data_IF_995658685755
#
_entry.id   IF_995658685755
#
_cell.length_a   1.000
_cell.length_b   1.000
_cell.length_c   1.000
_cell.angle_alpha   90.00
_cell.angle_beta   90.00
_cell.angle_gamma   90.00
#
_symmetry.space_group_name_H-M   'P 1'
#
loop_
_entity.id
_entity.type
_entity.pdbx_description
1 polymer ?
#
# COMPACT_ATOMS: atom_id res chain seq x y z
N UNK A 1 -3.21 -19.08 13.67
CA UNK A 1 -4.58 -18.75 13.39
C UNK A 1 -5.25 -19.83 14.27
N UNK A 2 -5.92 -19.48 15.64
CA UNK A 2 -6.93 -20.50 15.96
C UNK A 2 -7.81 -21.20 14.75
N UNK A 3 -7.88 -22.40 14.62
CA UNK A 3 -9.25 -23.07 13.30
C UNK A 3 -10.22 -22.98 14.63
N UNK A 4 -11.55 -22.78 14.16
CA UNK A 4 -12.63 -23.39 14.74
C UNK A 4 -12.91 -24.94 14.97
N UNK A 5 -13.17 -25.13 16.59
CA UNK A 5 -13.23 -26.69 17.09
C UNK A 5 -14.87 -27.38 16.43
N UNK A 6 -15.82 -26.16 16.13
CA UNK A 6 -16.97 -27.11 15.93
C UNK A 6 -17.01 -26.42 14.31
N UNK A 7 -17.27 -27.95 13.37
CA UNK A 7 -17.74 -27.57 11.96
C UNK A 7 -18.98 -27.18 11.59
N UNK A 8 -18.69 -26.03 10.51
CA UNK A 8 -20.06 -25.39 10.05
C UNK A 8 -20.69 -26.66 9.50
N UNK A 9 -21.71 -26.50 9.85
CA UNK A 9 -23.06 -27.34 8.74
C UNK A 9 -23.51 -26.86 8.02
N UNK A 10 -23.27 -27.31 6.67
CA UNK A 10 -24.33 -27.22 5.36
C UNK A 10 -25.31 -28.14 5.04
N UNK A 11 -26.56 -27.55 4.58
CA UNK A 11 -27.64 -28.33 3.90
C UNK A 11 -27.01 -29.48 2.94
N UNK A 12 -27.09 -30.95 3.41
CA UNK A 12 -26.20 -31.54 1.41
C UNK A 12 -27.55 -31.63 0.72
N UNK A 13 -27.05 -31.54 -0.62
CA UNK A 13 -27.70 -31.51 -1.49
C UNK A 13 -27.46 -32.54 -2.72
N UNK A 14 -26.44 -32.99 -2.36
CA UNK A 14 -25.55 -34.66 -3.17
C UNK A 14 -24.88 -35.16 -2.23
N UNK A 15 -25.37 -36.83 -3.00
CA UNK A 15 -24.53 -37.64 -1.81
C UNK A 15 -22.57 -37.80 -1.69
N UNK A 16 -22.07 -36.98 -2.56
CA UNK A 16 -21.09 -36.52 -2.54
C UNK A 16 -20.51 -35.77 -1.76
N UNK A 17 -21.67 -34.82 -1.10
CA UNK A 17 -20.95 -33.87 -0.52
C UNK A 17 -21.06 -34.43 1.35
N UNK A 18 -21.25 -35.46 1.25
CA UNK A 18 -21.07 -36.62 2.80
C UNK A 18 -19.77 -36.94 3.19
N UNK A 19 -19.13 -37.09 1.89
CA UNK A 19 -17.56 -37.54 1.61
C UNK A 19 -16.63 -36.86 1.25
N UNK A 20 -16.64 -35.25 0.81
CA UNK A 20 -16.06 -34.13 0.59
C UNK A 20 -15.50 -33.76 2.05
N UNK A 21 -14.22 -33.64 2.30
CA UNK A 21 -13.76 -33.14 3.34
C UNK A 21 -13.68 -31.37 3.39
N UNK A 22 -13.38 -30.85 2.02
CA UNK A 22 -13.25 -29.74 1.78
C UNK A 22 -14.54 -28.75 1.02
N UNK A 23 -14.77 -27.74 1.55
CA UNK A 23 -16.39 -27.30 1.41
C UNK A 23 -15.97 -26.65 -0.08
N UNK A 24 -14.97 -25.73 -0.38
CA UNK A 24 -14.68 -25.69 -1.88
C UNK A 24 -12.89 -25.91 -2.08
N UNK A 25 -12.93 -26.81 -3.16
CA UNK A 25 -12.03 -28.13 -3.03
C UNK A 25 -10.83 -27.48 -4.41
N UNK A 26 -11.53 -26.72 -5.06
CA UNK A 26 -11.61 -25.81 -6.41
C UNK A 26 -10.10 -24.85 -5.83
N UNK A 27 -10.83 -24.28 -4.08
CA UNK A 27 -9.68 -22.96 -4.05
C UNK A 27 -8.20 -23.27 -3.80
N UNK A 28 -7.38 -22.89 -4.10
CA UNK A 28 -6.44 -23.09 -3.08
C UNK A 28 -6.13 -23.37 -1.72
N UNK A 29 -4.99 -24.12 -1.57
CA UNK A 29 -4.78 -23.47 0.43
C UNK A 29 -4.78 -22.66 1.20
N UNK A 30 -4.27 -22.65 1.96
CA UNK A 30 -4.32 -21.51 3.15
C UNK A 30 -2.69 -20.78 2.51
N UNK A 31 -1.77 -21.53 2.13
CA UNK A 31 -0.62 -21.12 2.09
C UNK A 31 -0.38 -20.36 0.61
N UNK A 32 -1.13 -21.14 -0.25
CA UNK A 32 -1.19 -20.61 -1.44
C UNK A 32 -2.07 -19.87 -1.81
N UNK A 33 -3.08 -19.36 -1.64
CA UNK A 33 -3.77 -18.18 -1.97
C UNK A 33 -2.86 -17.43 -0.61
N UNK A 34 -2.30 -17.51 -0.19
CA UNK A 34 -1.72 -15.93 0.61
C UNK A 34 -0.40 -15.56 -0.55
N UNK A 35 0.47 -16.67 -0.81
CA UNK A 35 1.54 -16.46 -1.86
C UNK A 35 0.74 -15.94 -3.09
N UNK A 36 -0.21 -16.13 -3.69
CA UNK A 36 -1.15 -16.10 -4.69
C UNK A 36 -1.60 -14.36 -4.78
N UNK A 37 -2.02 -14.09 -3.64
CA UNK A 37 -2.33 -12.30 -2.92
C UNK A 37 -1.23 -11.36 -2.67
N UNK A 38 0.16 -12.14 -2.29
CA UNK A 38 1.45 -11.37 -2.11
C UNK A 38 2.46 -11.12 -3.04
N UNK A 39 1.62 -12.32 -4.46
CA UNK A 39 2.31 -11.72 -5.60
C UNK A 39 1.47 -10.64 -6.18
N UNK A 40 -0.04 -10.66 -6.47
CA UNK A 40 -0.66 -9.93 -6.79
C UNK A 40 -0.13 -8.51 -6.36
N UNK A 41 -0.19 -8.69 -4.99
CA UNK A 41 0.27 -7.32 -4.60
C UNK A 41 1.51 -6.48 -4.80
N UNK A 42 2.21 -7.45 -5.75
CA UNK A 42 3.92 -6.83 -5.66
C UNK A 42 3.67 -6.45 -7.31
N UNK A 43 2.51 -7.46 -8.03
CA UNK A 43 2.88 -6.95 -9.38
C UNK A 43 2.24 -6.01 -9.69
N UNK A 44 1.22 -5.45 -8.94
CA UNK A 44 0.04 -3.96 -8.51
C UNK A 44 1.22 -3.09 -8.11
N UNK A 45 2.41 -3.31 -7.42
CA UNK A 45 3.08 -2.47 -6.54
C UNK A 45 3.92 -1.70 -7.14
N UNK A 46 5.15 -3.14 -8.58
CA UNK A 46 5.83 -2.93 -9.35
C UNK A 46 5.03 -1.86 -10.57
N UNK A 47 3.76 -2.43 -11.06
CA UNK A 47 2.93 -1.53 -12.27
C UNK A 47 2.86 0.23 -11.78
N UNK A 48 2.78 0.10 -10.58
CA UNK A 48 2.71 1.87 -9.57
C UNK A 48 4.00 2.68 -9.85
N UNK A 49 4.78 1.55 -9.52
CA UNK A 49 6.20 2.35 -9.58
C UNK A 49 7.21 2.59 -10.99
N UNK A 50 6.99 1.81 -11.65
CA UNK A 50 7.09 1.85 -13.04
C UNK A 50 8.06 3.25 -13.98
N UNK A 51 6.80 4.44 -13.30
CA UNK A 51 7.08 5.54 -14.34
C UNK A 51 7.97 6.21 -13.14
N UNK A 52 8.18 6.25 -11.86
CA UNK A 52 9.23 6.47 -11.09
C UNK A 52 8.65 7.36 -9.86
N UNK A 53 9.32 8.09 -9.23
CA UNK A 53 8.42 8.73 -8.08
C UNK A 53 8.50 9.99 -8.37
N UNK A 54 7.26 10.47 -8.23
CA UNK A 54 6.89 11.83 -7.92
C UNK A 54 7.08 12.53 -6.58
N UNK A 55 7.38 14.02 -7.23
CA UNK A 55 7.83 14.63 -6.19
C UNK A 55 6.46 15.26 -5.73
N UNK A 56 5.71 15.50 -4.53
CA UNK A 56 4.66 16.08 -4.74
C UNK A 56 4.65 17.64 -3.87
N UNK A 57 3.75 18.19 -3.78
CA UNK A 57 3.84 19.51 -3.30
C UNK A 57 3.51 19.41 -1.85
N UNK A 58 4.34 20.02 -1.09
CA UNK A 58 3.31 20.38 0.85
C UNK A 58 2.20 20.32 1.18
N UNK A 59 1.02 20.34 0.26
CA UNK A 59 -0.26 20.47 0.55
C UNK A 59 -0.92 18.92 0.15
N UNK A 60 -0.64 18.22 -0.58
CA UNK A 60 -0.79 17.01 -0.94
C UNK A 60 0.18 16.26 0.42
N UNK A 61 1.17 16.68 1.17
CA UNK A 61 1.52 15.52 1.74
C UNK A 61 0.64 14.96 2.82
N UNK A 62 1.12 13.80 3.35
CA UNK A 62 0.76 13.54 4.65
C UNK A 62 0.35 14.15 5.58
N UNK A 63 -0.69 14.20 6.61
CA UNK A 63 -0.93 15.40 7.47
C UNK A 63 0.16 15.02 8.69
N UNK A 64 0.59 14.16 8.82
CA UNK A 64 2.23 14.45 10.08
C UNK A 64 3.18 15.00 9.06
N UNK A 65 3.72 15.14 7.87
CA UNK A 65 4.53 15.68 7.30
C UNK A 65 4.40 17.27 6.75
N UNK A 66 2.97 17.72 6.42
CA UNK A 66 2.26 18.78 5.79
C UNK A 66 2.58 19.67 6.46
N UNK A 67 1.93 19.98 8.46
CA UNK A 67 2.05 20.69 8.95
C UNK A 67 3.54 21.24 9.31
N UNK A 68 4.10 20.21 9.46
CA UNK A 68 5.90 20.51 9.59
C UNK A 68 6.42 21.32 8.77
N UNK A 69 6.34 20.80 7.61
CA UNK A 69 7.06 21.76 6.54
C UNK A 69 6.51 23.41 6.39
N UNK A 70 5.29 23.29 6.38
CA UNK A 70 4.40 24.39 6.23
C UNK A 70 4.63 25.34 7.47
N UNK A 71 4.36 24.99 8.54
CA UNK A 71 5.40 25.88 9.38
C UNK A 71 6.85 26.26 9.63
N UNK A 72 7.62 25.37 8.60
CA UNK A 72 9.25 25.62 8.87
C UNK A 72 9.33 26.54 8.12
N UNK A 73 8.40 26.84 6.90
CA UNK A 73 8.62 27.74 5.88
C UNK A 73 7.56 28.93 5.58
N UNK A 74 6.92 29.01 7.16
CA UNK A 74 5.81 30.14 7.62
C UNK A 74 6.51 31.65 7.29
N UNK A 75 7.70 31.55 8.22
CA UNK A 75 8.51 32.78 8.52
C UNK A 75 8.78 33.62 7.22
N UNK A 76 9.53 32.78 5.68
CA UNK A 76 9.99 33.14 4.85
C UNK A 76 8.61 33.24 3.60
N UNK A 77 7.64 32.74 4.10
CA UNK A 77 6.25 32.92 2.85
C UNK A 77 5.84 34.26 2.92
N UNK A 78 6.09 34.74 4.35
CA UNK A 78 5.37 36.33 4.08
C UNK A 78 6.31 37.47 3.24
N UNK A 79 7.70 37.12 2.92
CA UNK A 79 8.13 38.02 1.59
C UNK A 79 8.09 37.34 0.81
N UNK A 80 7.49 38.04 -0.54
CA UNK A 80 7.63 37.09 -1.44
C UNK A 80 9.06 37.29 -2.11
N UNK A 81 10.06 36.29 -2.12
CA UNK A 81 11.13 35.94 -2.94
C UNK A 81 11.21 34.95 -3.14
N UNK A 82 11.90 34.65 -4.69
CA UNK A 82 12.47 33.87 -5.08
C UNK A 82 13.33 32.88 -5.12
N UNK A 83 13.77 31.32 -5.05
CA UNK A 83 15.07 30.92 -4.80
C UNK A 83 14.89 30.69 -3.21
N UNK A 84 13.95 30.88 -2.57
CA UNK A 84 14.45 30.12 -0.77
C UNK A 84 13.96 28.92 -0.65
N UNK A 85 14.48 28.32 -0.01
CA UNK A 85 14.57 26.16 0.05
C UNK A 85 14.91 26.23 1.85
N UNK A 86 13.94 25.50 2.42
CA UNK A 86 14.22 25.03 3.56
C UNK A 86 14.34 23.46 3.33
N UNK A 87 15.46 23.41 3.77
CA UNK A 87 15.67 21.48 3.86
C UNK A 87 15.53 20.78 5.21
N UNK A 88 14.43 20.31 5.10
CA UNK A 88 13.75 19.67 6.12
C UNK A 88 13.87 18.25 6.18
N UNK A 89 13.79 17.64 7.09
CA UNK A 89 14.43 15.82 7.76
C UNK A 89 13.36 15.27 6.98
N UNK A 90 12.09 15.82 7.57
CA UNK A 90 10.75 15.11 7.07
C UNK A 90 10.42 14.99 5.35
N UNK A 91 11.09 15.25 4.38
CA UNK A 91 10.40 15.52 3.22
C UNK A 91 10.57 14.47 2.86
N UNK A 92 10.20 13.96 1.77
CA UNK A 92 10.29 12.62 0.35
C UNK A 92 11.93 12.40 0.47
N UNK A 93 11.97 11.09 0.62
CA UNK A 93 13.50 10.88 0.14
C UNK A 93 13.91 10.72 -1.41
N UNK A 94 14.98 11.25 -1.80
CA UNK A 94 15.54 10.92 -3.18
C UNK A 94 15.54 9.47 -3.67
N UNK A 95 15.27 9.43 -4.72
CA UNK A 95 14.82 7.48 -5.53
C UNK A 95 15.86 7.29 -5.87
N UNK A 96 16.92 7.90 -5.71
CA UNK A 96 18.54 7.47 -6.49
C UNK A 96 19.03 7.41 -7.94
N UNK A 97 17.83 7.94 -8.32
CA UNK A 97 17.78 7.50 -10.19
C UNK A 97 16.76 8.58 -10.61
N UNK A 98 17.68 9.31 -11.78
CA UNK A 98 16.40 10.42 -12.39
C UNK A 98 15.25 9.86 -12.77
N UNK A 99 14.12 10.56 -12.44
CA UNK A 99 12.62 10.08 -12.81
C UNK A 99 12.05 11.68 -13.75
N UNK A 100 10.98 10.95 -14.61
CA UNK A 100 10.40 12.00 -15.53
C UNK A 100 9.76 13.01 -14.87
N UNK A 101 9.45 13.19 -13.62
CA UNK A 101 8.97 14.38 -12.93
C UNK A 101 10.10 14.97 -11.94
N UNK A 102 11.14 14.46 -12.67
CA UNK A 102 11.94 15.41 -11.35
C UNK A 102 12.99 16.62 -12.36
#
# INVERSE_FOLDING_TARGET
MPLRRLVKQHKITNKQMLLMPRYEPYKPTMKDRQEIRNRTLLENFERKNAEGLMFVPEVALPPWQKSLLLNAKAAASRMNFRGFRVRVADGQDEPGFPTPYR
#
